data_IF_681548210509
#
_entry.id   IF_681548210509
#
_cell.length_a   1.000
_cell.length_b   1.000
_cell.length_c   1.000
_cell.angle_alpha   90.00
_cell.angle_beta   90.00
_cell.angle_gamma   90.00
#
_symmetry.space_group_name_H-M   'P 1'
#
loop_
_entity.id
_entity.type
_entity.pdbx_description
1 polymer ?
#
# COMPACT_ATOMS: atom_id res chain seq x y z
N UNK A 1 35.17 -17.64 -54.93
CA UNK A 1 35.66 -16.63 -53.71
C UNK A 1 34.43 -16.43 -52.62
N UNK A 2 34.73 -16.56 -51.28
CA UNK A 2 33.55 -16.57 -50.37
C UNK A 2 32.37 -17.27 -50.26
N UNK A 3 33.09 -18.45 -48.74
CA UNK A 3 32.70 -19.31 -48.31
C UNK A 3 30.96 -18.72 -47.12
N UNK A 4 29.83 -19.17 -47.10
CA UNK A 4 28.64 -18.87 -46.13
C UNK A 4 29.43 -19.73 -44.54
N UNK A 5 29.04 -19.21 -43.87
CA UNK A 5 30.38 -19.01 -42.61
C UNK A 5 29.26 -20.39 -41.74
N UNK A 6 30.17 -21.69 -41.25
CA UNK A 6 29.38 -22.51 -39.98
C UNK A 6 28.45 -21.89 -39.49
N UNK A 7 27.00 -22.23 -39.14
CA UNK A 7 26.32 -22.33 -37.96
C UNK A 7 26.77 -23.38 -37.29
N UNK A 8 27.24 -23.08 -35.99
CA UNK A 8 27.21 -23.69 -34.83
C UNK A 8 26.35 -24.45 -33.90
N UNK A 9 25.86 -25.36 -34.54
CA UNK A 9 24.85 -26.52 -33.14
C UNK A 9 25.87 -26.97 -32.20
N UNK A 10 25.73 -26.21 -31.06
CA UNK A 10 25.95 -26.61 -29.64
C UNK A 10 25.27 -27.72 -29.12
N UNK A 11 24.80 -28.50 -29.29
CA UNK A 11 24.15 -29.90 -28.46
C UNK A 11 25.16 -29.54 -26.78
N UNK A 12 24.30 -28.97 -25.84
CA UNK A 12 24.73 -29.28 -24.47
C UNK A 12 24.72 -30.50 -23.67
N UNK A 13 25.73 -30.95 -23.67
CA UNK A 13 25.68 -32.63 -22.82
C UNK A 13 25.87 -31.86 -21.71
N UNK A 14 24.71 -32.56 -21.08
CA UNK A 14 24.93 -32.27 -19.57
C UNK A 14 25.53 -33.74 -18.81
N UNK A 15 27.13 -33.39 -18.75
CA UNK A 15 27.51 -34.44 -17.92
C UNK A 15 27.41 -34.77 -16.51
N UNK A 16 26.61 -35.42 -16.13
CA UNK A 16 26.44 -35.86 -14.88
C UNK A 16 27.49 -36.36 -13.96
N UNK A 17 28.32 -35.22 -13.40
CA UNK A 17 29.48 -35.64 -12.49
C UNK A 17 29.08 -36.47 -11.41
N UNK A 18 28.55 -37.68 -11.83
CA UNK A 18 28.02 -38.72 -10.53
C UNK A 18 29.24 -39.38 -10.12
N UNK A 19 30.28 -38.99 -9.43
CA UNK A 19 31.41 -39.77 -9.06
C UNK A 19 32.69 -39.30 -8.39
N UNK A 20 32.16 -38.63 -7.36
CA UNK A 20 33.98 -38.14 -6.12
C UNK A 20 33.07 -36.99 -4.99
N UNK A 21 32.38 -37.92 -4.09
CA UNK A 21 32.29 -37.28 -2.59
C UNK A 21 31.94 -38.53 -1.70
N UNK A 22 33.32 -39.19 -2.04
CA UNK A 22 33.63 -39.95 -0.35
C UNK A 22 33.82 -39.47 0.27
N UNK A 23 34.27 -39.65 1.83
CA UNK A 23 34.77 -39.21 3.41
C UNK A 23 34.42 -37.77 3.46
N UNK A 24 33.56 -36.64 3.14
CA UNK A 24 33.11 -35.80 4.05
C UNK A 24 31.66 -36.34 4.83
N UNK A 25 31.71 -37.06 5.83
CA UNK A 25 30.26 -36.73 6.83
C UNK A 25 30.47 -35.13 7.09
N UNK A 26 30.06 -34.49 6.46
CA UNK A 26 29.50 -33.02 6.81
C UNK A 26 28.72 -33.35 7.88
N UNK A 27 28.70 -32.57 9.30
CA UNK A 27 27.92 -32.71 9.97
C UNK A 27 27.15 -31.74 9.98
N UNK A 28 25.53 -32.91 9.95
CA UNK A 28 24.75 -31.60 9.54
C UNK A 28 24.43 -30.53 10.69
N UNK A 29 24.06 -29.19 9.84
CA UNK A 29 24.63 -27.63 10.03
C UNK A 29 23.81 -27.69 11.30
N UNK A 30 24.78 -27.42 12.55
CA UNK A 30 24.06 -27.63 13.65
C UNK A 30 22.78 -25.94 13.53
N UNK A 31 21.74 -26.60 13.75
CA UNK A 31 20.37 -25.81 13.81
C UNK A 31 20.78 -24.96 15.23
N UNK A 32 20.47 -23.81 14.98
CA UNK A 32 20.12 -22.72 16.21
C UNK A 32 19.31 -23.42 16.82
N UNK A 33 19.32 -23.41 18.23
CA UNK A 33 18.47 -23.89 19.15
C UNK A 33 17.23 -23.16 19.29
N UNK A 34 17.49 -22.04 19.06
CA UNK A 34 15.88 -20.63 19.16
C UNK A 34 15.20 -21.60 17.75
N UNK A 35 16.01 -21.46 16.48
CA UNK A 35 14.96 -22.49 15.62
C UNK A 35 14.64 -23.68 15.74
N UNK A 36 14.94 -24.52 16.59
CA UNK A 36 14.56 -25.80 16.98
C UNK A 36 13.40 -25.75 18.01
N UNK A 37 13.37 -24.53 18.38
CA UNK A 37 12.23 -24.39 19.81
C UNK A 37 10.89 -23.78 18.85
N UNK A 38 10.58 -23.36 17.19
CA UNK A 38 9.44 -22.51 16.57
C UNK A 38 9.48 -24.44 15.33
N UNK A 39 10.07 -25.25 14.98
CA UNK A 39 10.04 -26.05 14.55
C UNK A 39 10.94 -27.42 14.88
N UNK A 40 9.64 -27.86 15.98
CA UNK A 40 10.90 -29.03 16.72
C UNK A 40 11.45 -30.35 15.15
N UNK A 41 12.00 -31.15 15.85
CA UNK A 41 12.77 -31.99 15.18
C UNK A 41 11.71 -32.88 14.72
N UNK A 42 11.06 -33.77 15.84
CA UNK A 42 9.85 -34.31 16.24
C UNK A 42 8.62 -33.47 16.35
N UNK A 43 7.94 -33.29 15.19
CA UNK A 43 6.87 -32.67 15.22
C UNK A 43 5.40 -33.54 15.87
N UNK A 44 5.71 -34.25 16.12
CA UNK A 44 4.34 -35.05 16.60
C UNK A 44 2.90 -35.14 15.98
N UNK A 45 3.26 -35.10 14.69
CA UNK A 45 1.81 -35.04 13.12
C UNK A 45 1.67 -36.26 13.62
N UNK A 46 0.24 -35.91 13.41
CA UNK A 46 -0.70 -37.21 13.70
C UNK A 46 -0.65 -38.08 12.14
N UNK A 47 -0.26 -39.40 12.56
CA UNK A 47 -0.11 -40.44 11.46
C UNK A 47 -0.99 -40.06 10.60
N UNK A 48 -2.18 -40.25 10.73
CA UNK A 48 -3.51 -40.11 10.10
C UNK A 48 -3.61 -39.19 8.96
N UNK A 49 -3.24 -37.78 9.88
CA UNK A 49 -3.84 -36.64 9.12
C UNK A 49 -2.36 -36.40 8.05
N UNK A 50 -1.16 -37.13 8.30
CA UNK A 50 -0.11 -37.54 7.12
C UNK A 50 -0.60 -38.09 6.22
N UNK A 51 -1.25 -39.29 6.41
CA UNK A 51 -1.47 -40.30 5.20
C UNK A 51 -2.82 -39.67 4.50
N UNK A 52 -3.57 -38.65 5.51
CA UNK A 52 -4.56 -37.76 4.31
C UNK A 52 -3.82 -36.94 3.46
N UNK A 53 -2.57 -36.23 3.67
CA UNK A 53 -1.94 -35.49 2.66
C UNK A 53 -1.95 -36.07 1.39
N UNK A 54 -2.09 -37.34 1.21
CA UNK A 54 -1.41 -37.87 -0.11
C UNK A 54 -3.14 -39.40 -0.74
N UNK A 55 -4.28 -38.57 0.17
CA UNK A 55 -5.53 -39.25 -0.31
C UNK A 55 -5.86 -38.43 -1.26
N UNK A 56 -6.91 -39.09 -2.43
CA UNK A 56 -7.33 -38.63 -3.61
C UNK A 56 -8.87 -38.64 -3.26
N UNK A 57 -9.46 -37.72 -3.96
CA UNK A 57 -10.70 -38.46 -4.90
C UNK A 57 -11.96 -37.37 -3.72
N UNK A 58 -11.20 -36.56 -2.58
CA UNK A 58 -12.16 -35.54 -1.50
C UNK A 58 -11.21 -34.46 -1.69
N UNK A 59 -11.87 -33.14 -2.02
CA UNK A 59 -11.90 -31.87 -2.42
C UNK A 59 -11.03 -30.69 -0.64
N UNK A 60 -9.97 -30.98 -0.99
CA UNK A 60 -9.55 -29.83 0.74
C UNK A 60 -10.70 -28.70 0.56
N UNK A 61 -11.54 -28.43 2.21
CA UNK A 61 -12.29 -27.74 2.25
C UNK A 61 -11.97 -27.20 3.81
N UNK A 62 -11.68 -25.81 3.58
CA UNK A 62 -11.06 -24.71 4.67
C UNK A 62 -12.21 -24.28 5.31
N UNK A 63 -12.11 -24.16 6.85
CA UNK A 63 -13.72 -23.58 7.42
C UNK A 63 -12.88 -22.62 8.53
N UNK A 64 -13.63 -22.18 9.24
CA UNK A 64 -13.47 -21.13 10.70
C UNK A 64 -11.93 -20.59 10.69
N UNK A 65 -11.49 -20.70 11.66
CA UNK A 65 -9.74 -20.17 11.70
C UNK A 65 -8.93 -20.54 10.54
N UNK A 66 -8.93 -21.36 9.67
CA UNK A 66 -8.53 -21.78 8.76
C UNK A 66 -8.10 -20.57 7.83
N UNK A 67 -9.18 -20.12 7.61
CA UNK A 67 -9.70 -19.25 6.58
C UNK A 67 -8.79 -17.49 6.91
N UNK A 68 -8.30 -17.47 8.30
CA UNK A 68 -7.25 -16.15 8.43
C UNK A 68 -6.13 -16.43 7.79
N UNK A 69 -5.90 -17.31 7.39
CA UNK A 69 -4.12 -17.81 6.66
C UNK A 69 -4.41 -18.16 4.92
N UNK A 70 -5.49 -17.64 4.71
CA UNK A 70 -5.33 -18.26 3.33
C UNK A 70 -5.55 -17.09 2.43
N UNK A 71 -4.23 -17.21 1.56
CA UNK A 71 -4.07 -16.35 0.39
C UNK A 71 -3.95 -16.71 -1.14
N UNK A 72 -4.36 -17.49 -1.80
CA UNK A 72 -4.96 -17.51 -3.00
C UNK A 72 -4.92 -16.89 -4.16
N UNK A 73 -3.51 -16.48 -4.85
CA UNK A 73 -3.02 -15.54 -5.78
C UNK A 73 -4.46 -15.84 -7.45
N UNK A 74 -5.04 -14.60 -7.48
CA UNK A 74 -5.95 -14.41 -8.34
C UNK A 74 -6.07 -13.25 -9.51
N UNK A 75 -4.24 -13.11 -9.98
CA UNK A 75 -4.36 -11.91 -10.70
C UNK A 75 -3.38 -13.16 -11.93
N UNK A 76 -3.43 -12.04 -13.06
CA UNK A 76 -3.11 -12.51 -13.84
C UNK A 76 -1.19 -12.06 -14.17
N UNK A 77 -0.63 -13.31 -14.99
CA UNK A 77 0.86 -13.41 -14.94
C UNK A 77 1.68 -11.84 -15.49
N UNK A 78 2.22 -11.83 -14.44
CA UNK A 78 3.24 -9.96 -14.20
C UNK A 78 1.94 -8.90 -14.39
N UNK A 79 0.78 -9.31 -13.68
CA UNK A 79 0.11 -8.03 -13.79
C UNK A 79 0.11 -7.38 -12.13
N UNK A 80 0.76 -7.33 -11.67
CA UNK A 80 0.73 -7.30 -9.95
C UNK A 80 0.18 -8.58 -9.46
N UNK A 81 0.10 -8.43 -8.32
CA UNK A 81 -0.18 -9.68 -6.95
C UNK A 81 -1.48 -9.02 -6.67
N UNK A 82 -2.48 -9.85 -6.56
CA UNK A 82 -3.63 -9.57 -5.80
C UNK A 82 -4.59 -11.33 -5.00
N UNK A 83 -4.70 -11.32 -4.25
CA UNK A 83 -5.00 -12.82 -3.23
C UNK A 83 -6.57 -12.42 -3.15
N UNK A 84 -7.46 -14.04 -2.90
CA UNK A 84 -8.10 -14.24 -2.24
C UNK A 84 -8.32 -14.73 -1.04
N UNK A 85 -8.88 -13.77 -0.25
CA UNK A 85 -9.09 -14.05 1.25
C UNK A 85 -9.95 -15.43 1.50
N UNK A 86 -9.51 -15.99 2.92
CA UNK A 86 -10.41 -17.40 3.15
C UNK A 86 -12.03 -16.95 3.35
N UNK A 87 -12.00 -15.83 3.95
CA UNK A 87 -13.53 -14.88 3.39
C UNK A 87 -14.13 -14.84 2.33
N UNK A 88 -13.14 -14.65 1.05
CA UNK A 88 -13.62 -14.01 -0.36
C UNK A 88 -13.70 -13.13 -0.47
N UNK A 89 -12.37 -12.24 0.63
CA UNK A 89 -12.06 -10.39 0.33
C UNK A 89 -10.89 -10.75 -0.22
N UNK A 90 -10.38 -9.26 -1.10
CA UNK A 90 -9.40 -9.50 -1.96
C UNK A 90 -8.65 -8.58 -0.94
N UNK A 91 -7.32 -9.58 -0.84
CA UNK A 91 -6.03 -8.45 -0.42
C UNK A 91 -4.87 -8.35 -1.02
N UNK A 92 -3.76 -8.50 -0.58
CA UNK A 92 -2.19 -8.22 -0.77
C UNK A 92 -2.63 -7.36 -2.50
N UNK A 93 -2.93 -6.10 -2.39
CA UNK A 93 -3.10 -5.47 -3.57
C UNK A 93 -1.69 -4.71 -4.11
N UNK A 94 -1.09 -5.59 -4.78
CA UNK A 94 0.65 -5.29 -5.40
C UNK A 94 0.15 -4.26 -7.13
N UNK A 95 -0.86 -4.51 -7.24
CA UNK A 95 -1.20 -3.90 -8.12
C UNK A 95 -0.91 -2.43 -8.73
N UNK A 96 -0.16 -1.66 -7.55
CA UNK A 96 0.13 -0.15 -7.93
C UNK A 96 1.31 0.16 -8.37
N UNK A 97 2.45 -1.05 -9.29
CA UNK A 97 4.07 -0.92 -9.57
C UNK A 97 4.71 -0.69 -8.58
N UNK A 98 4.71 -0.78 -7.38
CA UNK A 98 5.40 0.21 -6.19
C UNK A 98 6.40 -0.92 -6.11
N UNK A 99 7.97 -0.06 -5.90
CA UNK A 99 8.95 -0.86 -6.07
C UNK A 99 9.53 -1.64 -4.93
N UNK A 100 9.60 -3.13 -4.43
CA UNK A 100 9.86 -4.03 -3.83
C UNK A 100 8.81 -4.74 -3.59
N UNK A 101 9.09 -6.19 -3.14
CA UNK A 101 7.97 -6.65 -2.87
C UNK A 101 7.10 -6.92 -1.56
N UNK A 102 5.89 -6.07 -1.89
CA UNK A 102 4.96 -5.28 -0.86
C UNK A 102 4.87 -5.63 0.64
N UNK A 103 3.91 -6.66 0.50
CA UNK A 103 3.73 -7.23 1.90
C UNK A 103 4.82 -8.68 2.35
N UNK A 104 5.46 -8.99 1.52
CA UNK A 104 6.27 -10.01 1.68
C UNK A 104 8.07 -9.48 1.73
N UNK A 105 7.93 -8.05 2.29
CA UNK A 105 9.37 -7.16 2.47
C UNK A 105 9.92 -8.05 4.33
N UNK A 106 9.08 -8.43 4.65
CA UNK A 106 9.80 -8.98 5.89
C UNK A 106 9.79 -10.23 5.71
N UNK A 107 11.00 -10.45 4.60
CA UNK A 107 11.50 -12.09 4.39
C UNK A 107 11.05 -13.39 4.13
N UNK A 108 9.97 -12.69 2.97
CA UNK A 108 8.95 -13.55 2.35
C UNK A 108 9.84 -14.80 1.59
N UNK A 109 11.20 -14.63 1.26
CA UNK A 109 11.61 -15.47 0.56
C UNK A 109 12.63 -16.46 1.26
N UNK A 110 12.90 -16.36 2.78
CA UNK A 110 13.88 -16.67 3.67
C UNK A 110 12.99 -17.63 4.86
N UNK A 111 11.41 -17.93 4.51
CA UNK A 111 10.72 -18.56 5.43
C UNK A 111 10.23 -17.84 6.44
N UNK A 112 10.11 -16.41 6.73
CA UNK A 112 9.80 -15.90 8.17
C UNK A 112 8.15 -15.73 7.89
N UNK A 113 7.38 -15.82 6.85
CA UNK A 113 6.16 -15.75 6.66
C UNK A 113 5.66 -16.95 7.40
N UNK A 114 6.30 -18.30 7.46
CA UNK A 114 5.63 -19.33 8.02
C UNK A 114 5.83 -19.73 9.64
N UNK A 115 6.51 -18.29 10.05
CA UNK A 115 6.77 -18.26 11.64
C UNK A 115 5.78 -16.85 12.07
N UNK A 116 5.53 -16.14 11.31
CA UNK A 116 4.42 -14.65 11.59
C UNK A 116 3.99 -14.84 10.48
N UNK A 117 3.20 -14.96 9.53
CA UNK A 117 2.07 -15.19 8.73
C UNK A 117 1.08 -13.84 8.42
N UNK A 118 1.05 -13.01 7.31
CA UNK A 118 0.21 -12.18 6.86
C UNK A 118 -0.64 -12.31 7.65
N UNK A 119 -1.50 -11.25 7.99
CA UNK A 119 -2.74 -11.26 7.78
C UNK A 119 -3.41 -10.55 6.69
N UNK A 120 -4.44 -10.87 6.46
CA UNK A 120 -5.46 -10.54 5.12
C UNK A 120 -5.64 -8.63 5.63
N UNK A 121 -4.98 -8.35 4.50
CA UNK A 121 -5.81 -6.56 4.55
C UNK A 121 -5.82 -6.08 3.40
N UNK A 122 -7.04 -5.35 2.85
CA UNK A 122 -7.14 -4.24 2.04
C UNK A 122 -6.84 -2.95 2.05
N UNK A 123 -6.00 -2.50 1.58
CA UNK A 123 -5.64 -1.23 2.19
C UNK A 123 -6.99 0.28 1.21
N UNK A 124 -7.63 0.06 0.67
CA UNK A 124 -9.11 0.53 0.35
C UNK A 124 -10.07 -0.44 0.23
N UNK A 125 -11.16 0.46 0.13
CA UNK A 125 -12.98 -0.08 0.46
C UNK A 125 -12.67 -0.96 -1.11
N UNK A 126 -12.89 -2.25 -0.73
CA UNK A 126 -13.77 -3.41 -1.88
C UNK A 126 -14.05 -4.36 -1.07
N UNK A 127 -15.12 -4.52 -1.36
CA UNK A 127 -16.52 -5.99 -0.98
C UNK A 127 -17.30 -5.87 -2.05
N UNK A 128 -18.65 -7.46 -1.47
CA UNK A 128 -19.53 -7.24 -2.04
C UNK A 128 -20.53 -7.38 -0.99
N UNK A 129 -21.86 -7.73 -1.32
CA UNK A 129 -22.61 -7.96 -0.80
C UNK A 129 -23.95 -8.20 -1.37
N UNK A 130 -25.04 -9.04 -0.97
CA UNK A 130 -26.00 -9.39 -1.40
C UNK A 130 -27.52 -8.75 -0.70
N UNK A 131 -28.03 -7.80 -0.79
CA UNK A 131 -29.50 -7.38 -0.66
C UNK A 131 -30.40 -8.30 -1.12
N UNK A 132 -31.33 -8.84 0.25
CA UNK A 132 -32.37 -10.45 -0.03
C UNK A 132 -33.82 -9.39 0.39
N UNK A 133 -34.77 -9.82 -0.02
CA UNK A 133 -36.20 -9.03 0.17
C UNK A 133 -36.83 -10.57 -0.08
N UNK A 134 -37.67 -10.59 1.21
CA UNK A 134 -38.52 -12.04 1.07
C UNK A 134 -40.12 -11.58 0.21
N UNK A 135 -40.94 -12.62 -0.28
CA UNK A 135 -42.04 -12.13 -1.19
C UNK A 135 -42.96 -11.65 0.01
N UNK A 136 -43.84 -10.29 -0.24
CA UNK A 136 -43.87 -9.59 0.82
C UNK A 136 -43.50 -8.36 1.40
N UNK A 137 -42.30 -8.33 1.59
CA UNK A 137 -41.40 -7.40 2.66
C UNK A 137 -41.27 -6.62 2.14
N UNK A 138 -41.31 -5.31 2.06
CA UNK A 138 -40.70 -3.87 1.71
C UNK A 138 -39.25 -3.91 1.92
N UNK A 139 -38.94 -3.65 3.24
CA UNK A 139 -37.82 -4.13 3.69
C UNK A 139 -36.62 -4.91 3.50
N UNK A 140 -35.75 -5.45 2.97
CA UNK A 140 -34.43 -6.11 2.58
C UNK A 140 -33.44 -6.61 3.78
N UNK A 141 -32.67 -7.34 3.54
CA UNK A 141 -31.81 -7.47 4.57
C UNK A 141 -30.44 -7.21 3.41
N UNK A 142 -29.32 -6.56 3.97
CA UNK A 142 -27.87 -6.66 3.48
C UNK A 142 -27.11 -7.26 3.83
N UNK A 143 -26.36 -8.56 3.35
CA UNK A 143 -25.77 -9.56 3.70
C UNK A 143 -24.18 -9.18 3.38
N UNK A 144 -23.24 -8.83 3.79
CA UNK A 144 -22.07 -9.15 3.32
C UNK A 144 -21.39 -10.37 3.02
N UNK A 145 -21.06 -10.36 1.93
CA UNK A 145 -20.37 -12.00 0.90
C UNK A 145 -18.78 -11.89 1.80
N UNK A 146 -18.77 -11.85 3.46
CA UNK A 146 -17.37 -12.21 4.09
C UNK A 146 -17.72 -12.55 5.33
N UNK A 147 -16.51 -12.08 6.20
CA UNK A 147 -17.01 -12.65 7.41
C UNK A 147 -17.48 -12.19 8.75
N UNK A 148 -17.99 -10.87 8.30
CA UNK A 148 -18.80 -9.83 8.56
C UNK A 148 -20.22 -9.86 8.39
N UNK A 149 -20.39 -10.80 7.62
CA UNK A 149 -21.98 -11.18 6.98
C UNK A 149 -22.75 -12.53 7.40
N UNK A 150 -21.36 -13.37 6.33
CA UNK A 150 -22.06 -15.22 6.97
C UNK A 150 -21.80 -15.81 7.92
N UNK A 151 -22.50 -16.93 8.24
CA UNK A 151 -22.77 -17.17 9.70
C UNK A 151 -21.68 -18.54 9.52
N UNK A 152 -21.51 -18.72 8.03
CA UNK A 152 -20.68 -20.17 8.01
C UNK A 152 -20.35 -19.66 6.53
N UNK A 153 -18.44 -19.83 5.97
CA UNK A 153 -17.97 -19.89 4.97
C UNK A 153 -17.23 -21.17 4.82
N UNK A 154 -16.95 -21.55 3.23
CA UNK A 154 -16.38 -22.67 3.07
C UNK A 154 -15.42 -22.13 1.80
N UNK A 155 -13.93 -22.50 2.19
CA UNK A 155 -13.38 -22.47 0.83
C UNK A 155 -12.69 -23.18 0.42
N UNK A 156 -12.11 -23.27 -0.47
CA UNK A 156 -11.46 -24.23 -1.48
C UNK A 156 -10.72 -23.69 -2.73
N UNK A 157 -9.19 -23.54 -2.24
CA UNK A 157 -8.15 -23.41 -3.25
C UNK A 157 -7.86 -24.45 -4.37
N UNK A 158 -8.10 -23.93 -5.35
CA UNK A 158 -7.21 -24.88 -6.40
C UNK A 158 -6.71 -24.21 -7.77
N UNK A 159 -5.71 -24.06 -7.51
CA UNK A 159 -4.92 -22.86 -8.68
C UNK A 159 -4.94 -22.97 -9.77
N UNK A 160 -5.62 -22.23 -10.91
CA UNK A 160 -6.31 -20.87 -10.61
C UNK A 160 -7.47 -20.20 -10.53
N UNK A 161 -8.22 -21.60 -9.64
CA UNK A 161 -9.51 -21.26 -9.20
C UNK A 161 -9.76 -21.29 -7.67
N UNK A 162 -10.05 -20.28 -6.74
CA UNK A 162 -10.87 -20.51 -5.80
C UNK A 162 -12.21 -20.56 -5.57
N UNK A 163 -13.52 -21.17 -4.53
CA UNK A 163 -14.26 -21.48 -4.45
C UNK A 163 -14.81 -20.97 -3.36
N UNK A 164 -15.66 -20.09 -2.91
CA UNK A 164 -16.29 -19.84 -1.55
C UNK A 164 -17.63 -20.23 -1.62
N UNK A 165 -17.81 -20.54 -0.15
CA UNK A 165 -19.62 -20.71 0.09
C UNK A 165 -20.14 -19.67 1.18
N UNK A 166 -20.96 -18.86 0.99
CA UNK A 166 -21.13 -18.12 2.32
C UNK A 166 -22.75 -18.86 2.08
N UNK A 167 -23.01 -19.04 3.31
CA UNK A 167 -24.30 -19.18 4.18
C UNK A 167 -25.03 -18.26 5.52
N UNK A 168 -26.08 -18.32 5.62
CA UNK A 168 -26.78 -17.88 7.01
C UNK A 168 -27.35 -18.58 7.51
N UNK A 169 -27.64 -18.05 8.75
CA UNK A 169 -28.96 -19.03 9.80
C UNK A 169 -30.60 -19.01 9.36
N UNK A 170 -30.47 -17.46 8.81
CA UNK A 170 -32.09 -17.30 9.00
C UNK A 170 -32.80 -16.97 7.81
N UNK A 171 -31.40 -17.01 6.47
CA UNK A 171 -31.88 -16.57 5.49
C UNK A 171 -31.78 -17.59 4.48
N UNK A 172 -33.46 -17.83 3.37
CA UNK A 172 -33.26 -18.87 2.90
C UNK A 172 -32.32 -18.36 0.97
N UNK A 173 -31.15 -18.61 1.67
CA UNK A 173 -29.96 -18.53 0.29
C UNK A 173 -28.88 -19.05 0.49
N UNK A 174 -28.24 -19.26 -0.36
CA UNK A 174 -26.62 -19.80 -0.26
C UNK A 174 -25.99 -18.81 -1.31
N UNK A 175 -24.93 -18.55 -1.44
CA UNK A 175 -24.23 -18.32 -2.15
C UNK A 175 -23.12 -18.88 -2.18
N UNK A 176 -22.64 -19.28 -3.93
CA UNK A 176 -21.01 -19.41 -4.08
C UNK A 176 -20.53 -18.54 -5.46
N UNK A 177 -19.58 -18.14 -4.82
CA UNK A 177 -18.34 -17.43 -5.25
C UNK A 177 -17.34 -18.15 -6.21
N UNK A 178 -17.23 -18.32 -7.35
CA UNK A 178 -16.13 -18.79 -8.26
C UNK A 178 -15.22 -17.85 -8.52
N UNK A 179 -13.88 -17.76 -8.69
CA UNK A 179 -13.21 -16.50 -8.36
C UNK A 179 -11.69 -16.74 -9.24
N UNK A 180 -11.33 -16.35 -10.39
CA UNK A 180 -10.22 -16.66 -10.84
C UNK A 180 -9.77 -15.22 -11.91
N UNK A 181 -7.98 -15.45 -11.90
CA UNK A 181 -7.77 -14.77 -13.54
C UNK A 181 -7.23 -15.97 -14.05
N UNK A 182 -8.15 -15.47 -15.61
CA UNK A 182 -7.52 -16.30 -16.79
C UNK A 182 -6.34 -17.05 -16.68
N UNK A 183 -6.17 -18.46 -16.56
CA UNK A 183 -4.40 -19.24 -17.05
C UNK A 183 -5.09 -19.95 -17.95
N UNK A 184 -4.63 -20.02 -19.16
CA UNK A 184 -4.43 -20.41 -20.24
C UNK A 184 -3.00 -21.43 -20.43
N UNK A 185 -2.58 -22.72 -19.77
CA UNK A 185 -0.95 -23.11 -20.22
C UNK A 185 -1.03 -22.90 -22.24
N UNK A 186 0.09 -22.10 -21.95
CA UNK A 186 0.82 -21.78 -23.77
C UNK A 186 0.42 -20.81 -24.13
N UNK A 187 -1.02 -20.14 -23.33
CA UNK A 187 -1.38 -18.57 -23.81
C UNK A 187 -1.19 -17.36 -22.85
N UNK A 188 -0.12 -17.15 -23.24
CA UNK A 188 0.93 -15.69 -22.22
C UNK A 188 -0.66 -14.34 -22.52
N UNK A 189 -1.37 -13.80 -23.55
CA UNK A 189 -1.63 -12.92 -23.69
C UNK A 189 -3.53 -12.91 -22.89
N UNK A 190 -3.88 -14.42 -23.25
CA UNK A 190 -4.83 -14.68 -21.86
C UNK A 190 -4.73 -14.50 -20.52
N UNK A 191 -3.42 -15.37 -20.47
CA UNK A 191 -2.86 -15.45 -18.75
C UNK A 191 -2.46 -14.47 -18.32
N UNK A 192 -2.12 -12.98 -18.93
CA UNK A 192 -1.55 -11.93 -18.68
C UNK A 192 -2.61 -10.70 -18.29
N UNK A 193 -4.08 -11.40 -18.39
CA UNK A 193 -4.95 -9.37 -18.24
C UNK A 193 -4.87 -9.51 -16.73
N UNK A 194 -4.55 -8.15 -16.25
CA UNK A 194 -4.69 -7.16 -15.32
C UNK A 194 -6.54 -7.35 -14.58
N UNK A 195 -7.02 -8.77 -14.63
CA UNK A 195 -8.42 -8.90 -14.53
C UNK A 195 -8.51 -9.97 -13.80
N UNK A 196 -9.35 -9.69 -13.03
CA UNK A 196 -10.00 -10.92 -11.93
C UNK A 196 -11.56 -11.05 -12.08
N UNK A 197 -11.96 -12.09 -12.18
CA UNK A 197 -13.20 -12.67 -12.78
C UNK A 197 -14.12 -13.37 -11.15
N UNK A 198 -15.08 -12.27 -11.27
CA UNK A 198 -15.45 -12.69 -9.70
C UNK A 198 -17.12 -13.38 -10.21
N UNK A 199 -17.51 -15.12 -10.04
CA UNK A 199 -18.82 -15.20 -10.52
C UNK A 199 -19.52 -15.86 -9.42
N UNK A 200 -20.72 -14.95 -8.73
CA UNK A 200 -21.36 -15.52 -8.09
C UNK A 200 -22.62 -16.04 -8.56
N UNK A 201 -23.04 -16.69 -7.88
CA UNK A 201 -24.34 -18.13 -7.86
C UNK A 201 -25.08 -17.56 -6.47
N UNK A 202 -26.33 -17.48 -6.63
CA UNK A 202 -27.10 -17.58 -5.81
C UNK A 202 -28.75 -18.32 -5.80
N UNK A 203 -28.17 -19.51 -4.95
CA UNK A 203 -29.58 -20.76 -4.62
C UNK A 203 -30.56 -20.31 -3.92
N UNK A 204 -31.72 -19.94 -4.42
CA UNK A 204 -32.82 -20.30 -2.67
C UNK A 204 -32.83 -21.81 -2.29
N UNK A 205 -32.54 -21.54 -1.01
CA UNK A 205 -32.97 -22.82 -0.36
C UNK A 205 -34.34 -23.01 0.41
N UNK A 206 -35.03 -21.96 0.26
CA UNK A 206 -36.36 -22.10 0.86
C UNK A 206 -37.57 -22.30 -0.25
N UNK A 207 -38.75 -22.80 0.20
CA UNK A 207 -40.00 -22.92 -0.07
C UNK A 207 -40.79 -21.46 -1.25
N UNK A 208 -40.22 -20.74 -0.44
CA UNK A 208 -40.44 -19.19 -1.06
C UNK A 208 -40.06 -18.29 -1.94
N UNK A 209 -40.57 -17.67 -2.58
CA UNK A 209 -39.88 -16.84 -3.39
C UNK A 209 -38.93 -15.14 -3.21
N UNK A 210 -37.72 -15.27 -3.11
CA UNK A 210 -36.91 -14.33 -3.11
C UNK A 210 -36.37 -13.02 -4.25
N UNK A 211 -36.36 -12.18 -3.72
CA UNK A 211 -35.80 -10.89 -4.61
C UNK A 211 -34.46 -11.03 -3.79
N UNK A 212 -33.08 -10.88 -4.97
CA UNK A 212 -31.88 -11.05 -4.83
C UNK A 212 -31.25 -9.62 -5.69
N UNK A 213 -30.46 -8.81 -4.62
CA UNK A 213 -29.70 -7.83 -5.70
C UNK A 213 -28.55 -7.73 -5.15
N UNK A 214 -27.29 -8.04 -5.70
CA UNK A 214 -25.88 -8.08 -5.58
C UNK A 214 -25.30 -6.88 -6.04
N UNK A 215 -24.85 -7.09 -4.80
CA UNK A 215 -24.08 -5.18 -4.75
C UNK A 215 -22.19 -5.22 -4.80
N UNK A 216 -21.70 -4.47 -5.27
CA UNK A 216 -20.19 -4.35 -4.71
C UNK A 216 -19.46 -2.65 -4.79
N UNK A 217 -18.88 -2.67 -4.47
CA UNK A 217 -18.16 -1.44 -3.89
C UNK A 217 -16.80 -1.68 -4.67
N UNK A 218 -16.29 -0.51 -4.51
CA UNK A 218 -15.00 -0.07 -5.11
C UNK A 218 -14.23 1.36 -5.19
N UNK A 219 -13.44 1.69 -4.10
CA UNK A 219 -12.89 3.01 -3.98
C UNK A 219 -11.95 3.54 -4.73
N UNK A 220 -12.02 4.67 -5.38
CA UNK A 220 -10.91 4.58 -6.48
C UNK A 220 -9.69 5.19 -5.92
N UNK A 221 -8.79 4.24 -6.03
CA UNK A 221 -7.49 4.10 -4.75
C UNK A 221 -6.53 4.66 -5.77
N UNK A 222 -6.22 5.03 -6.96
CA UNK A 222 -5.53 5.80 -8.27
C UNK A 222 -4.65 6.65 -7.53
N UNK A 223 -3.67 7.04 -7.69
CA UNK A 223 -2.62 7.96 -6.92
C UNK A 223 -2.76 7.90 -5.58
N UNK A 224 -3.08 6.56 -4.73
CA UNK A 224 -2.67 6.35 -3.34
C UNK A 224 -1.89 6.48 -2.64
N UNK A 225 -0.67 5.97 -3.16
CA UNK A 225 0.69 6.05 -2.99
C UNK A 225 1.70 7.26 -3.26
N UNK A 226 1.30 8.01 -4.23
CA UNK A 226 1.99 9.06 -4.85
C UNK A 226 1.87 9.99 -4.82
N UNK A 227 0.07 10.48 -4.80
CA UNK A 227 -0.78 11.29 -4.93
C UNK A 227 -0.80 12.39 -3.96
N UNK A 228 -0.40 13.63 -3.89
CA UNK A 228 -0.60 15.12 -3.17
C UNK A 228 -1.56 15.83 -3.64
N UNK A 229 -1.97 16.38 -2.21
CA UNK A 229 -3.20 17.69 -2.09
C UNK A 229 -2.61 18.23 -2.96
N UNK A 230 -3.85 18.56 -4.08
CA UNK A 230 -4.29 19.80 -5.30
C UNK A 230 -3.25 19.30 -6.10
N UNK A 231 -2.84 18.13 -6.45
CA UNK A 231 -2.25 17.60 -7.44
C UNK A 231 -2.34 16.75 -8.21
N UNK A 232 -3.71 16.21 -8.11
CA UNK A 232 -4.48 15.22 -8.48
C UNK A 232 -6.14 15.39 -8.42
N UNK A 233 -7.38 15.11 -9.03
CA UNK A 233 -8.59 14.57 -9.40
C UNK A 233 -8.74 13.60 -9.29
N UNK A 234 -9.50 12.83 -8.54
CA UNK A 234 -10.03 11.38 -8.45
C UNK A 234 -11.67 11.20 -9.43
N UNK A 235 -11.60 10.71 -10.60
CA UNK A 235 -12.78 10.57 -11.20
C UNK A 235 -13.22 9.50 -11.25
N UNK A 236 -14.61 9.67 -11.04
CA UNK A 236 -15.31 8.40 -10.83
C UNK A 236 -16.63 8.20 -12.11
N UNK A 237 -16.48 7.28 -13.15
CA UNK A 237 -17.42 7.36 -14.37
C UNK A 237 -18.16 5.94 -14.18
N UNK A 238 -19.10 5.85 -14.69
CA UNK A 238 -20.41 4.81 -15.24
C UNK A 238 -19.99 4.48 -16.44
N UNK A 239 -19.68 3.66 -17.00
CA UNK A 239 -19.37 2.90 -18.90
C UNK A 239 -20.17 2.24 -18.80
N UNK A 240 -21.63 2.70 -19.57
CA UNK A 240 -22.50 1.33 -20.12
C UNK A 240 -22.23 0.98 -21.67
N UNK A 241 -21.57 -0.46 -21.64
CA UNK A 241 -21.30 -0.80 -23.29
C UNK A 241 -22.27 -2.38 -23.98
N UNK A 242 -22.35 -2.68 -24.93
CA UNK A 242 -22.88 -3.76 -25.20
C UNK A 242 -22.34 -5.16 -24.57
N UNK A 243 -23.28 -5.32 -23.70
CA UNK A 243 -23.20 -6.50 -22.80
C UNK A 243 -22.16 -5.91 -21.24
N UNK A 244 -22.34 -4.91 -20.78
CA UNK A 244 -21.17 -4.01 -20.00
C UNK A 244 -21.58 -3.37 -19.03
N UNK A 245 -21.75 -3.07 -18.06
CA UNK A 245 -22.23 -1.63 -17.01
C UNK A 245 -20.79 -1.64 -16.30
N UNK A 246 -19.85 -0.55 -16.18
CA UNK A 246 -18.44 -0.79 -15.10
C UNK A 246 -18.73 0.65 -14.72
N UNK A 247 -18.55 0.40 -13.19
CA UNK A 247 -17.92 1.44 -12.60
C UNK A 247 -16.38 1.74 -12.84
N UNK A 248 -16.06 2.81 -13.63
CA UNK A 248 -14.36 3.23 -14.02
C UNK A 248 -14.05 4.06 -13.22
N UNK A 249 -12.47 3.84 -12.44
CA UNK A 249 -12.27 4.32 -11.67
C UNK A 249 -10.99 5.56 -12.27
N UNK A 250 -10.26 7.15 -12.23
CA UNK A 250 -9.26 7.00 -12.88
C UNK A 250 -9.22 8.45 -12.11
N UNK A 251 -8.00 9.44 -12.23
CA UNK A 251 -7.52 10.38 -11.63
C UNK A 251 -6.84 11.33 -13.33
N UNK A 252 -6.92 13.00 -12.66
CA UNK A 252 -6.48 13.64 -13.88
C UNK A 252 -5.73 14.58 -12.93
N UNK A 253 -5.14 15.39 -13.40
CA UNK A 253 -4.49 16.56 -12.96
C UNK A 253 -5.59 17.75 -13.40
N UNK A 254 -5.59 18.57 -12.14
CA UNK A 254 -6.35 19.82 -11.83
C UNK A 254 -6.09 20.48 -12.99
N UNK A 255 -7.27 21.31 -13.22
CA UNK A 255 -6.75 22.21 -14.29
C UNK A 255 -5.86 23.59 -14.04
N UNK A 256 -4.91 23.95 -15.27
CA UNK A 256 -4.11 24.76 -14.29
C UNK A 256 -4.54 26.22 -13.80
N UNK A 257 -4.35 26.51 -12.77
CA UNK A 257 -4.86 27.50 -11.76
C UNK A 257 -4.50 29.06 -12.96
N UNK A 258 -5.39 29.95 -13.39
CA UNK A 258 -5.17 30.92 -13.54
C UNK A 258 -3.96 31.83 -13.05
N UNK A 259 -3.12 32.21 -13.88
CA UNK A 259 -1.47 32.66 -13.60
C UNK A 259 -1.74 34.25 -13.19
N UNK A 260 -2.46 34.23 -11.37
CA UNK A 260 -2.24 35.33 -10.47
C UNK A 260 -1.03 36.33 -10.65
N UNK A 261 -0.76 37.37 -10.92
CA UNK A 261 0.88 37.82 -10.63
C UNK A 261 1.17 37.46 -9.10
N UNK A 262 2.14 36.71 -9.67
CA UNK A 262 3.21 35.86 -8.15
C UNK A 262 3.75 36.74 -7.25
N UNK A 263 3.45 36.76 -5.99
CA UNK A 263 4.12 38.00 -4.92
C UNK A 263 4.94 37.51 -4.55
N UNK A 264 5.70 39.09 -4.82
CA UNK A 264 7.43 38.51 -4.43
C UNK A 264 7.21 37.20 -2.89
N UNK A 265 8.73 36.18 -3.20
CA UNK A 265 8.83 35.26 -2.19
C UNK A 265 9.18 35.75 -0.71
N UNK A 266 8.93 35.34 0.47
CA UNK A 266 9.20 34.92 1.68
C UNK A 266 9.96 34.36 2.09
N UNK A 267 11.63 34.48 2.38
CA UNK A 267 12.32 33.93 3.28
C UNK A 267 11.98 33.97 4.35
N UNK A 268 11.44 32.58 4.95
CA UNK A 268 11.09 31.95 6.17
C UNK A 268 12.58 32.02 7.54
N UNK A 269 13.10 30.90 6.85
CA UNK A 269 13.86 30.57 7.75
C UNK A 269 15.26 29.88 6.44
N UNK A 270 16.72 30.00 6.50
CA UNK A 270 17.46 30.07 5.99
C UNK A 270 18.69 29.23 6.86
N UNK A 271 18.22 28.74 7.86
CA UNK A 271 18.86 28.22 9.06
C UNK A 271 20.65 28.67 9.25
N UNK A 272 21.31 29.81 8.46
CA UNK A 272 22.33 30.04 8.55
C UNK A 272 22.91 30.52 9.74
N UNK A 273 21.98 30.85 10.42
CA UNK A 273 22.19 31.45 11.88
C UNK A 273 22.68 30.51 12.73
N UNK A 274 23.65 30.71 14.21
CA UNK A 274 24.17 29.82 14.65
C UNK A 274 23.40 28.98 15.41
N UNK A 275 22.45 29.33 15.44
CA UNK A 275 21.35 29.08 16.88
C UNK A 275 19.67 28.60 16.20
N UNK A 276 19.03 28.26 16.91
CA UNK A 276 17.38 28.26 16.47
C UNK A 276 16.89 29.58 16.72
N UNK A 277 17.74 30.87 16.30
CA UNK A 277 16.77 31.90 16.95
C UNK A 277 15.13 31.88 16.45
N UNK A 278 14.24 32.19 17.29
CA UNK A 278 12.74 32.32 16.75
C UNK A 278 11.89 30.67 16.53
N UNK A 279 12.91 30.25 16.89
CA UNK A 279 12.50 28.63 17.41
C UNK A 279 12.77 28.33 18.71
N UNK A 280 11.77 27.11 19.52
CA UNK A 280 11.54 26.63 20.29
C UNK A 280 12.22 25.37 20.44
N UNK A 281 13.47 24.78 21.15
CA UNK A 281 13.95 23.42 20.88
C UNK A 281 13.68 22.65 22.33
N UNK A 282 12.82 21.50 21.88
CA UNK A 282 12.32 20.40 22.49
C UNK A 282 13.18 19.23 22.36
N UNK A 283 13.92 18.36 23.80
CA UNK A 283 13.92 16.88 23.80
C UNK A 283 15.85 17.64 23.11
N UNK A 284 16.19 16.49 22.96
CA UNK A 284 17.88 16.25 22.50
C UNK A 284 18.28 16.04 21.18
N UNK A 285 17.73 15.71 20.04
CA UNK A 285 17.84 15.19 18.76
C UNK A 285 18.31 16.40 18.17
N UNK A 286 17.96 17.67 18.04
CA UNK A 286 18.41 18.93 17.28
C UNK A 286 19.62 19.78 18.01
N UNK A 287 19.93 19.24 19.19
CA UNK A 287 21.08 20.67 19.74
C UNK A 287 20.73 21.97 19.75
N UNK A 288 22.22 22.81 19.71
CA UNK A 288 21.90 23.97 19.80
C UNK A 288 21.58 24.99 19.09
N UNK A 289 21.47 24.20 17.90
CA UNK A 289 21.49 25.25 16.66
C UNK A 289 21.95 24.32 15.23
N UNK A 290 21.70 24.90 13.94
CA UNK A 290 21.39 23.95 12.43
C UNK A 290 23.19 23.98 12.34
N UNK A 291 23.47 22.73 12.14
CA UNK A 291 24.79 22.06 11.92
C UNK A 291 25.40 22.72 10.75
N UNK A 292 27.34 23.01 10.63
CA UNK A 292 27.95 23.43 9.60
C UNK A 292 27.97 22.35 8.69
N UNK A 293 27.89 22.82 7.56
CA UNK A 293 28.01 21.76 6.16
C UNK A 293 29.52 20.62 6.29
N UNK A 294 30.62 21.55 6.99
CA UNK A 294 32.00 20.89 6.98
C UNK A 294 31.90 19.50 8.44
N UNK A 295 30.57 19.99 9.16
CA UNK A 295 30.42 19.32 10.07
C UNK A 295 29.97 17.42 10.01
N UNK A 296 29.24 17.67 9.15
CA UNK A 296 28.11 16.67 8.90
C UNK A 296 28.98 15.43 8.50
N UNK A 297 28.84 14.48 9.35
CA UNK A 297 29.81 12.86 8.92
C UNK A 297 29.50 12.58 7.97
N UNK A 298 30.73 12.61 6.86
CA UNK A 298 30.10 11.95 5.14
C UNK A 298 29.69 10.69 4.88
N UNK A 299 29.15 10.09 6.08
CA UNK A 299 28.24 8.60 5.98
C UNK A 299 27.00 9.14 5.32
N UNK A 300 26.63 10.26 6.21
CA UNK A 300 25.44 10.56 5.93
C UNK A 300 25.13 11.22 4.58
N UNK A 301 26.30 11.60 3.62
CA UNK A 301 26.06 12.07 2.29
C UNK A 301 25.35 12.40 1.74
N UNK A 302 24.76 14.05 2.48
CA UNK A 302 23.62 14.91 2.42
C UNK A 302 24.35 16.18 0.86
N UNK A 303 23.28 15.68 0.40
CA UNK A 303 23.71 16.67 -0.94
C UNK A 303 22.23 17.28 -1.21
N UNK A 304 22.27 18.52 -2.09
CA UNK A 304 21.37 19.78 -2.41
C UNK A 304 21.16 20.65 -1.20
N UNK A 305 21.09 20.27 0.07
CA UNK A 305 21.88 21.86 0.81
C UNK A 305 22.14 23.34 0.61
N UNK A 306 21.03 23.91 0.53
CA UNK A 306 21.97 25.34 0.42
C UNK A 306 22.14 26.00 1.27
N UNK A 307 23.12 27.56 0.81
CA UNK A 307 23.99 27.61 2.27
C UNK A 307 25.24 26.75 3.04
N UNK A 308 25.26 27.07 3.88
CA UNK A 308 26.42 26.57 4.75
C UNK A 308 26.08 26.00 5.97
N UNK A 309 24.49 25.38 6.19
CA UNK A 309 24.27 24.99 7.56
C UNK A 309 22.75 24.55 7.19
N UNK A 310 22.40 23.67 7.88
CA UNK A 310 20.95 23.03 8.15
C UNK A 310 20.42 22.82 9.30
N UNK A 311 19.35 22.13 9.40
CA UNK A 311 18.69 21.13 10.78
C UNK A 311 19.24 19.94 10.22
N UNK A 312 19.40 19.16 11.22
CA UNK A 312 19.75 17.80 11.14
C UNK A 312 19.73 16.84 12.55
N UNK A 313 18.79 16.44 13.03
CA UNK A 313 17.85 15.60 14.39
C UNK A 313 19.47 14.64 14.30
N UNK A 314 20.07 14.30 13.54
CA UNK A 314 21.21 12.84 13.95
C UNK A 314 22.34 13.36 14.28
N UNK A 315 23.28 14.02 13.25
CA UNK A 315 24.14 14.90 13.71
C UNK A 315 24.65 15.80 14.99
N UNK A 316 23.60 16.42 15.12
CA UNK A 316 23.85 17.69 16.37
C UNK A 316 23.33 16.48 17.17
N UNK A 317 22.63 15.30 17.62
CA UNK A 317 22.69 14.57 18.26
C UNK A 317 23.60 14.29 19.39
N UNK A 318 23.55 14.14 20.89
CA UNK A 318 24.20 13.66 22.03
C UNK A 318 24.44 11.87 21.17
N UNK A 319 25.57 11.40 21.39
CA UNK A 319 25.93 10.29 21.33
C UNK A 319 27.34 9.92 20.45
N UNK A 320 28.28 8.57 20.70
CA UNK A 320 29.21 8.27 19.84
C UNK A 320 29.39 7.72 18.72
N UNK A 321 28.20 6.69 19.17
CA UNK A 321 27.62 5.89 17.91
C UNK A 321 26.38 6.59 17.00
N UNK A 322 26.43 6.00 15.80
CA UNK A 322 25.26 6.16 14.62
C UNK A 322 23.83 5.58 15.61
N UNK A 323 24.06 4.14 16.34
CA UNK A 323 22.86 4.25 16.88
C UNK A 323 22.14 4.74 18.40
N UNK A 324 23.13 5.64 19.40
CA UNK A 324 23.18 6.42 19.84
C UNK A 324 22.25 7.98 19.58
N UNK A 325 22.66 8.32 18.53
CA UNK A 325 22.06 9.27 17.75
C UNK A 325 20.81 9.22 17.43
N UNK A 326 20.74 8.26 16.61
CA UNK A 326 19.48 7.43 15.65
C UNK A 326 18.50 7.73 17.26
N UNK A 327 18.63 7.29 18.61
CA UNK A 327 17.89 7.16 19.35
C UNK A 327 17.45 8.32 20.01
N UNK A 328 18.04 9.42 19.87
CA UNK A 328 17.80 10.31 20.09
C UNK A 328 16.15 10.80 20.04
N UNK A 329 15.66 12.07 20.69
CA UNK A 329 14.24 12.26 19.94
C UNK A 329 14.09 14.21 20.14
N UNK A 330 13.09 14.99 19.66
CA UNK A 330 13.06 16.04 19.85
C UNK A 330 12.10 16.72 18.76
N UNK A 331 11.95 18.13 18.83
CA UNK A 331 10.70 18.88 18.63
C UNK A 331 11.64 20.64 17.90
N UNK A 332 11.68 21.28 17.16
CA UNK A 332 11.68 22.44 16.81
C UNK A 332 10.55 22.91 16.26
N UNK A 333 10.01 24.12 16.86
CA UNK A 333 8.77 24.34 17.26
C UNK A 333 9.24 26.24 16.31
N UNK A 334 8.48 26.78 15.14
CA UNK A 334 8.55 28.24 15.49
C UNK A 334 8.02 28.89 15.42
N UNK A 335 8.61 30.56 15.88
CA UNK A 335 7.93 31.23 15.64
C UNK A 335 6.46 31.45 14.92
N UNK A 336 5.29 31.77 15.78
CA UNK A 336 4.38 31.90 14.55
C UNK A 336 4.27 33.14 13.68
N UNK A 337 3.52 32.79 12.45
CA UNK A 337 3.67 33.63 10.94
C UNK A 337 2.33 33.75 10.76
N UNK A 338 1.31 34.79 10.21
CA UNK A 338 0.43 34.68 8.78
C UNK A 338 0.66 33.91 7.76
N UNK A 339 -0.29 32.89 7.42
CA UNK A 339 -0.05 32.74 5.61
C UNK A 339 -0.46 33.63 5.01
N UNK A 340 0.45 34.25 3.88
CA UNK A 340 0.81 35.42 2.63
C UNK A 340 0.76 34.90 1.77
N UNK A 341 0.75 33.56 1.32
CA UNK A 341 1.07 32.94 0.09
C UNK A 341 0.84 31.36 -0.11
N UNK A 342 0.39 31.17 -1.64
CA UNK A 342 -0.15 30.07 -1.78
C UNK A 342 0.36 28.57 -1.33
N UNK A 343 1.87 28.64 -1.05
CA UNK A 343 2.45 27.91 -0.90
C UNK A 343 3.73 27.69 0.07
N UNK A 344 4.65 26.98 1.13
CA UNK A 344 5.34 26.78 1.85
C UNK A 344 6.21 25.97 1.06
N UNK A 345 7.09 26.22 0.54
CA UNK A 345 8.50 25.63 0.04
C UNK A 345 9.34 25.18 0.83
N UNK A 346 10.44 23.80 1.31
CA UNK A 346 11.60 23.97 1.87
C UNK A 346 12.20 22.46 1.19
N UNK A 347 12.87 21.99 1.63
CA UNK A 347 14.11 21.49 1.42
C UNK A 347 13.89 20.10 3.21
N UNK A 348 14.00 18.81 2.45
CA UNK A 348 13.35 17.75 3.46
C UNK A 348 14.46 16.49 3.03
N UNK A 349 14.92 15.53 4.05
CA UNK A 349 15.13 14.93 3.92
C UNK A 349 15.54 13.34 5.13
N UNK A 350 15.83 12.71 5.25
CA UNK A 350 15.62 11.55 6.77
C UNK A 350 14.48 10.73 6.64
N UNK A 351 14.22 9.92 7.68
CA UNK A 351 13.26 9.24 7.76
C UNK A 351 11.68 9.38 7.01
N UNK A 352 11.48 8.21 6.64
CA UNK A 352 9.83 7.88 5.95
C UNK A 352 8.98 8.03 7.15
N UNK A 353 8.55 8.17 8.49
CA UNK A 353 7.89 7.97 9.45
C UNK A 353 6.68 9.35 9.61
N UNK A 354 5.86 8.91 9.05
CA UNK A 354 4.54 9.57 9.35
C UNK A 354 3.64 10.08 10.68
N UNK A 355 4.22 11.65 10.50
CA UNK A 355 3.20 11.99 12.14
C UNK A 355 4.39 11.94 13.37
N UNK A 356 6.05 11.16 12.81
CA UNK A 356 6.67 11.35 13.87
C UNK A 356 7.90 11.73 13.72
N UNK A 357 8.60 11.61 12.27
CA UNK A 357 9.78 11.81 11.91
C UNK A 357 9.46 13.19 10.56
N UNK A 358 9.19 14.05 10.37
CA UNK A 358 7.95 14.76 9.71
C UNK A 358 8.72 16.53 9.84
N UNK A 359 8.45 16.99 8.60
CA UNK A 359 7.92 18.67 9.26
C UNK A 359 6.16 18.66 9.37
N UNK A 360 5.91 19.38 9.85
CA UNK A 360 4.20 19.77 10.11
C UNK A 360 3.95 21.11 10.02
N UNK A 361 2.98 20.99 9.50
CA UNK A 361 2.15 22.42 9.34
C UNK A 361 0.95 22.84 10.51
N UNK A 362 0.94 23.57 11.43
CA UNK A 362 0.16 23.65 12.81
C UNK A 362 -0.66 25.13 12.41
N UNK A 363 -2.02 24.86 12.17
CA UNK A 363 -3.19 26.23 12.06
C UNK A 363 -4.22 25.46 13.16
N UNK A 364 -5.02 26.72 13.66
CA UNK A 364 -6.01 26.79 14.69
C UNK A 364 -5.47 25.71 15.71
N UNK A 365 -4.57 25.01 16.58
CA UNK A 365 -3.57 23.78 17.40
C UNK A 365 -4.30 22.77 16.68
N UNK A 366 -4.17 22.19 15.24
CA UNK A 366 -4.18 21.14 14.56
C UNK A 366 -2.92 21.18 13.52
N UNK A 367 -2.27 19.99 13.43
CA UNK A 367 -1.57 19.88 12.63
C UNK A 367 -2.46 19.65 10.85
N UNK A 368 -2.01 20.70 9.85
CA UNK A 368 -3.15 20.73 8.87
C UNK A 368 -2.41 20.12 7.47
N UNK A 369 -1.29 19.94 7.22
CA UNK A 369 0.10 19.53 6.78
C UNK A 369 0.96 18.56 7.12
N UNK A 370 1.57 17.82 6.65
CA UNK A 370 2.92 17.22 7.22
C UNK A 370 3.75 16.60 5.73
N UNK A 371 5.43 16.39 5.80
CA UNK A 371 5.97 16.09 5.41
C UNK A 371 7.15 15.16 6.21
N UNK A 372 7.82 14.71 5.21
CA UNK A 372 8.60 13.32 5.73
C UNK A 372 10.09 13.02 4.90
N UNK A 373 10.93 12.72 5.19
CA UNK A 373 11.94 11.95 4.28
C UNK A 373 11.94 10.71 3.71
N UNK A 374 12.80 10.20 3.07
CA UNK A 374 12.32 9.32 2.18
C UNK A 374 13.04 7.62 2.84
N UNK A 375 13.82 7.66 3.77
CA UNK A 375 14.87 6.66 4.38
C UNK A 375 16.24 7.28 3.47
N UNK A 376 16.39 8.21 3.20
CA UNK A 376 17.62 8.48 2.58
C UNK A 376 18.18 10.28 3.45
N UNK A 377 19.02 10.60 3.19
CA UNK A 377 19.72 12.36 3.57
C UNK A 377 19.83 12.70 2.02
N UNK A 378 19.04 11.89 1.18
CA UNK A 378 18.81 13.67 -0.11
C UNK A 378 18.04 14.68 0.60
N UNK A 379 18.47 15.67 0.64
CA UNK A 379 17.70 17.00 0.90
C UNK A 379 16.90 17.04 -0.84
N UNK A 380 15.56 17.18 -0.81
CA UNK A 380 14.47 17.48 -1.56
C UNK A 380 13.71 18.48 -1.58
N UNK A 381 12.96 18.87 -2.49
CA UNK A 381 12.39 19.90 -3.01
C UNK A 381 11.22 19.43 -2.56
N UNK A 382 10.09 19.73 -1.23
CA UNK A 382 8.63 19.13 -1.40
C UNK A 382 7.96 20.81 -0.59
N UNK A 383 6.97 21.06 -0.71
CA UNK A 383 5.80 21.72 -0.55
C UNK A 383 4.59 21.72 0.11
N UNK A 384 3.78 22.74 1.05
CA UNK A 384 2.63 22.83 1.58
C UNK A 384 2.13 23.67 0.53
N UNK A 385 0.53 23.36 0.16
CA UNK A 385 -0.30 24.01 -0.43
C UNK A 385 -1.67 24.74 0.63
N UNK A 386 -1.19 25.89 0.85
CA UNK A 386 -1.54 26.87 2.27
C UNK A 386 -2.76 27.10 1.61
N UNK A 387 -3.16 27.53 0.41
CA UNK A 387 -4.40 28.62 0.09
C UNK A 387 -6.06 29.09 0.56
N UNK A 388 -6.05 27.95 1.06
CA UNK A 388 -6.72 27.40 1.86
C UNK A 388 -7.28 27.70 3.33
N UNK A 389 -5.78 28.25 3.56
CA UNK A 389 -5.68 28.59 4.98
C UNK A 389 -4.98 30.45 4.96
N UNK A 390 -5.17 31.12 4.04
CA UNK A 390 -4.81 32.56 3.47
C UNK A 390 -4.96 33.27 4.81
N UNK A 391 -4.06 34.27 5.34
CA UNK A 391 -4.89 34.79 6.27
C UNK A 391 -4.73 34.46 7.87
N UNK A 392 -4.76 33.35 7.80
CA UNK A 392 -4.76 32.82 9.23
C UNK A 392 -3.24 32.92 9.98
N UNK A 393 -3.07 32.54 11.45
CA UNK A 393 -2.05 32.54 11.77
C UNK A 393 -1.27 30.55 11.97
N UNK A 394 -0.09 30.59 11.82
CA UNK A 394 0.42 28.88 11.40
C UNK A 394 1.61 29.17 12.38
N UNK A 395 2.09 27.84 12.12
CA UNK A 395 3.35 26.81 13.22
C UNK A 395 4.14 26.27 12.07
N UNK A 396 5.33 26.39 12.61
CA UNK A 396 6.06 24.81 11.81
C UNK A 396 6.73 24.01 12.83
N UNK A 397 6.67 23.05 12.78
CA UNK A 397 7.26 22.04 13.87
C UNK A 397 8.23 20.68 13.03
N UNK A 398 9.85 20.96 13.03
CA UNK A 398 10.27 19.63 12.36
C UNK A 398 10.41 18.78 13.56
N UNK A 399 9.73 17.56 13.42
CA UNK A 399 9.50 16.45 14.55
C UNK A 399 10.42 15.56 14.12
N UNK A 400 11.05 15.09 15.09
CA UNK A 400 11.87 13.44 15.39
C UNK A 400 11.44 12.76 17.10
N UNK A 401 10.20 11.59 16.31
CA UNK A 401 9.84 10.84 17.72
C UNK A 401 9.88 9.57 17.18
N UNK A 402 11.45 8.48 16.46
CA UNK A 402 11.72 7.64 16.37
C UNK A 402 12.75 7.39 17.28
N UNK A 403 13.33 6.27 18.32
CA UNK A 403 14.70 5.89 18.14
C UNK A 403 14.49 4.48 17.45
N UNK A 404 15.84 4.80 16.85
CA UNK A 404 16.21 3.61 15.65
C UNK A 404 16.41 3.95 14.54
N UNK A 405 16.79 2.72 13.75
CA UNK A 405 16.90 3.40 12.01
C UNK A 405 15.81 4.59 11.25
N UNK A 406 16.58 4.97 10.77
CA UNK A 406 15.89 6.47 10.59
C UNK A 406 14.91 7.22 11.14
N UNK A 407 15.40 7.01 12.42
CA UNK A 407 15.07 8.03 13.39
C UNK A 407 15.78 9.52 13.24
N UNK A 408 15.72 10.00 12.35
CA UNK A 408 16.25 11.43 11.99
C UNK A 408 15.37 12.37 10.79
N UNK A 409 15.86 13.54 11.02
CA UNK A 409 15.30 14.40 9.86
C UNK A 409 16.00 15.65 9.86
N UNK A 410 16.19 16.29 8.27
CA UNK A 410 16.86 17.00 8.20
C UNK A 410 16.03 17.86 7.37
N UNK A 411 15.99 19.28 7.35
CA UNK A 411 15.35 20.75 6.64
C UNK A 411 16.27 21.61 6.62
N UNK A 412 16.04 22.50 5.19
CA UNK A 412 16.17 23.13 5.01
C UNK A 412 15.62 24.10 3.93
N UNK A 413 15.81 25.58 4.13
CA UNK A 413 15.70 26.71 3.21
C UNK A 413 14.22 26.71 2.80
N UNK A 414 13.34 27.35 3.85
CA UNK A 414 12.00 27.34 4.17
C UNK A 414 11.74 28.57 3.47
N UNK A 415 10.96 28.61 2.32
CA UNK A 415 10.43 29.65 1.61
C UNK A 415 8.80 29.96 1.53
N UNK A 416 7.97 30.74 1.58
CA UNK A 416 6.75 31.10 1.35
C UNK A 416 6.04 31.56 -0.23
N UNK A 417 5.98 30.82 -0.56
CA UNK A 417 5.90 31.65 -2.46
C UNK A 417 4.60 31.18 -3.17
N UNK A 418 3.74 32.12 -4.03
CA UNK A 418 2.70 31.73 -5.20
C UNK A 418 3.46 30.38 -6.12
N UNK A 419 4.01 30.47 -6.17
CA UNK A 419 4.51 29.24 -7.28
C UNK A 419 5.23 27.98 -6.38
N UNK A 420 5.21 27.06 -6.23
CA UNK A 420 5.99 26.10 -5.27
C UNK A 420 6.92 25.68 -6.60
N UNK A 421 8.22 25.89 -5.72
CA UNK A 421 9.69 24.97 -6.68
C UNK A 421 9.79 23.59 -6.33
N UNK A 422 8.70 23.02 -6.28
CA UNK A 422 8.65 21.43 -6.67
C UNK A 422 8.72 20.81 -7.53
N UNK A 423 9.73 20.29 -8.63
CA UNK A 423 9.38 19.01 -9.37
C UNK A 423 7.99 19.19 -9.85
N UNK A 424 6.98 19.18 -11.05
CA UNK A 424 5.98 19.23 -11.13
C UNK A 424 5.24 17.99 -10.87
N UNK A 425 4.20 17.71 -10.33
CA UNK A 425 3.66 16.60 -9.90
C UNK A 425 2.87 16.60 -11.35
N UNK A 426 3.04 14.74 -11.80
CA UNK A 426 3.25 15.05 -13.15
C UNK A 426 2.21 13.57 -12.84
N UNK A 427 0.95 13.41 -13.32
CA UNK A 427 0.33 12.36 -13.04
C UNK A 427 0.57 10.79 -13.57
N UNK A 428 0.88 11.21 -15.02
CA UNK A 428 1.32 10.14 -15.87
C UNK A 428 2.50 9.42 -15.85
N UNK A 429 3.80 10.36 -14.89
CA UNK A 429 4.95 9.51 -14.55
C UNK A 429 4.69 8.92 -12.78
N UNK A 430 3.65 8.71 -12.13
CA UNK A 430 3.33 7.94 -11.23
C UNK A 430 2.72 7.06 -11.30
N UNK A 431 3.91 6.01 -10.45
CA UNK A 431 4.01 4.47 -10.48
C UNK A 431 2.42 3.62 -10.18
N UNK A 432 1.70 4.33 -9.81
CA UNK A 432 -0.02 4.12 -9.17
C UNK A 432 -1.12 4.75 -10.56
N UNK A 433 -0.68 5.90 -11.27
CA UNK A 433 -0.98 6.55 -12.11
C UNK A 433 -1.83 4.75 -12.95
N UNK A 434 -3.24 5.10 -13.63
CA UNK A 434 -3.99 4.40 -14.26
C UNK A 434 -5.17 4.07 -13.91
N UNK A 435 -5.91 3.27 -14.06
CA UNK A 435 -7.67 2.72 -14.06
C UNK A 435 -7.30 1.76 -13.15
N UNK A 436 -9.09 1.90 -12.60
CA UNK A 436 -9.19 0.52 -11.70
C UNK A 436 -10.36 0.48 -12.31
N UNK A 437 -11.41 -0.67 -12.44
CA UNK A 437 -12.85 -1.15 -13.24
C UNK A 437 -13.48 -2.00 -11.70
N UNK A 438 -14.77 -2.27 -11.65
CA UNK A 438 -15.91 -3.49 -10.91
C UNK A 438 -17.10 -3.02 -12.18
N UNK A 439 -16.78 -3.93 -12.78
CA UNK A 439 -17.83 -4.91 -13.92
C UNK A 439 -18.60 -5.87 -13.48
N UNK A 440 -19.93 -5.56 -14.48
CA UNK A 440 -20.97 -6.32 -14.88
C UNK A 440 -20.81 -6.62 -16.15
N UNK A 441 -21.10 -8.22 -16.27
CA UNK A 441 -20.74 -8.53 -17.91
C UNK A 441 -21.99 -9.31 -17.93
N UNK A 442 -22.77 -9.17 -19.14
CA UNK A 442 -23.91 -9.90 -19.91
C UNK A 442 -25.00 -9.19 -18.66
N UNK A 443 -25.19 -7.34 -18.82
CA UNK A 443 -25.94 -7.37 -18.26
C UNK A 443 -27.11 -6.58 -19.00
N UNK A 444 -28.30 -6.35 -18.33
CA UNK A 444 -29.51 -5.77 -19.64
C UNK A 444 -30.45 -4.64 -18.18
N UNK A 445 -31.32 -4.68 -18.64
CA UNK A 445 -31.69 -3.40 -17.64
C UNK A 445 -32.34 -3.80 -16.24
N UNK A 446 -31.59 -4.91 -15.79
CA UNK A 446 -31.62 -4.97 -14.42
C UNK A 446 -30.09 -4.31 -13.37
N UNK A 447 -29.16 -3.96 -13.92
CA UNK A 447 -27.98 -3.74 -13.60
C UNK A 447 -28.47 -2.30 -13.67
N UNK A 448 -27.90 -1.69 -12.49
CA UNK A 448 -27.12 -0.01 -12.12
C UNK A 448 -25.96 -0.21 -11.52
N UNK A 449 -25.38 0.98 -11.99
CA UNK A 449 -24.51 1.68 -11.28
C UNK A 449 -24.05 2.92 -10.71
N UNK A 450 -23.34 3.38 -9.68
CA UNK A 450 -23.38 4.99 -9.25
C UNK A 450 -21.85 5.08 -9.19
N UNK A 451 -21.63 6.39 -9.46
CA UNK A 451 -20.27 7.18 -8.87
C UNK A 451 -20.64 7.97 -7.79
N UNK A 452 -20.11 7.98 -6.68
CA UNK A 452 -20.51 8.87 -5.37
C UNK A 452 -18.96 9.67 -5.20
N UNK A 453 -19.27 10.83 -4.44
CA UNK A 453 -17.87 10.85 -3.80
C UNK A 453 -18.58 11.19 -2.82
N UNK A 454 -17.78 10.39 -1.60
CA UNK A 454 -18.34 10.23 -0.14
C UNK A 454 -17.43 11.71 0.72
N UNK A 455 -18.47 12.30 1.36
CA UNK A 455 -17.42 13.21 2.76
C UNK A 455 -17.65 12.06 3.82
N UNK A 456 -16.75 11.94 4.95
CA UNK A 456 -16.76 10.87 5.39
C UNK A 456 -17.50 10.32 6.45
N UNK A 457 -19.24 10.92 6.43
CA UNK A 457 -20.36 10.33 7.08
C UNK A 457 -21.11 9.63 6.19
N UNK A 458 -21.03 9.42 5.62
CA UNK A 458 -22.08 8.77 4.23
C UNK A 458 -22.78 6.99 4.51
N UNK A 459 -22.08 6.42 5.43
CA UNK A 459 -22.03 5.08 5.22
C UNK A 459 -23.08 4.29 5.89
N UNK A 460 -24.07 5.05 6.84
CA UNK A 460 -24.83 4.17 7.01
C UNK A 460 -26.60 4.84 7.34
N UNK A 461 -27.50 5.62 6.31
CA UNK A 461 -28.07 6.23 5.68
C UNK A 461 -28.87 5.39 4.80
N UNK A 462 -29.43 4.62 4.82
CA UNK A 462 -30.28 3.87 3.07
C UNK A 462 -30.56 2.55 4.17
#
# INVERSE_FOLDING_TARGET
MSTPKNVHRSAMACVLAAAAMSQAAAEAPQLDPAHVRLVPVDKKLDPAWVQALTARDEREVRRGKELDWIGMPIGGLCAGTLYMGGDGRLWLWEVFNKSGRGGLKEGGTTGQAYVKPLAPESPFEQRFAILVRRAGGEAGTVLPLDRTGAARIEFTGEYPIADVSYRWDDVPIEVALRAFSPFVPLDFAASSYPATVLRYTVRNTGSEAVTCVLGGVLENAIGRHTGKRGALIRRNSVVDGPGLTALTCGAEEPPAAPAAPARPDILFEDFEKPSYEGWTVEGAAFGAGPIEKARIPSYQQITKLRGGRMVNSHSTAPGDSVGEKDNQTGRLASRTFRIERRHIAFLIGGGAHAGRTCLDLIVDGKVVASATGHNDNELRADSFDVAAYEGKEALLAIVDAVSGPWGNIGVDHIVFCDVAAAEPYRLEEQHDCGTMSLAVIGGGESVAAGAQVESAESFCAG
#
